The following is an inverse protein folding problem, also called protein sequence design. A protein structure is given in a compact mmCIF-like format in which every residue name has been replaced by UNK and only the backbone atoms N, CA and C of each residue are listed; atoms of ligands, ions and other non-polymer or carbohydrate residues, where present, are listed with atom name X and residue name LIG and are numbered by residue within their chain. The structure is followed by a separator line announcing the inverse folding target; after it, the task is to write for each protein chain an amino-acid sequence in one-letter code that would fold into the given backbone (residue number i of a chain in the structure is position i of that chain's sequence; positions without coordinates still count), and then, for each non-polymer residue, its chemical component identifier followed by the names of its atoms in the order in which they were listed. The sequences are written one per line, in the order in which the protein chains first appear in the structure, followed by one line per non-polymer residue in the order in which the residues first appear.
data_IF_352761730790
#
_entry.id   IF_352761730790
#
_cell.length_a   1.000
_cell.length_b   1.000
_cell.length_c   1.000
_cell.angle_alpha   90.00
_cell.angle_beta   90.00
_cell.angle_gamma   90.00
#
_symmetry.space_group_name_H-M   'P 1'
#
loop_
_entity.id
_entity.type
_entity.pdbx_description
1 polymer ?
#
# COMPACT_ATOMS: atom_id res chain seq x y z
N UNK A 1 -8.93 19.50 -5.76
CA UNK A 1 -9.29 18.77 -5.13
C UNK A 1 -8.90 17.33 -5.19
N UNK A 2 -7.91 16.57 -4.47
CA UNK A 2 -7.46 14.79 -4.04
C UNK A 2 -8.38 14.24 -3.62
N UNK A 3 -8.20 12.73 -3.83
CA UNK A 3 -8.26 11.67 -2.87
C UNK A 3 -7.02 10.92 -2.62
N UNK A 4 -7.08 11.26 -1.43
CA UNK A 4 -5.90 10.69 -0.35
C UNK A 4 -6.27 9.56 0.46
N UNK A 5 -5.71 8.16 0.05
CA UNK A 5 -4.96 7.08 0.90
C UNK A 5 -4.02 7.07 1.58
N UNK A 6 -3.45 6.69 2.80
CA UNK A 6 -2.52 6.20 4.14
C UNK A 6 -2.69 4.67 3.78
N UNK A 7 -1.87 4.50 3.41
CA UNK A 7 -1.26 2.72 3.93
C UNK A 7 -0.06 2.52 4.63
N UNK A 8 -0.06 1.78 5.45
CA UNK A 8 0.85 1.59 6.88
C UNK A 8 0.74 -0.03 7.37
N UNK A 9 2.32 -0.17 8.23
CA UNK A 9 2.20 -1.21 8.46
C UNK A 9 1.46 -1.94 9.73
N UNK A 10 0.72 -2.76 9.66
CA UNK A 10 -0.55 -3.14 10.61
C UNK A 10 -0.18 -3.15 11.60
N UNK A 11 1.20 -3.35 12.30
CA UNK A 11 1.32 -3.43 13.45
C UNK A 11 2.01 -1.74 14.11
N UNK A 12 1.98 -0.83 13.51
CA UNK A 12 2.71 0.15 14.01
C UNK A 12 2.12 0.94 15.10
N UNK A 13 0.94 0.75 14.89
CA UNK A 13 -0.02 1.88 15.23
C UNK A 13 -1.25 0.94 15.85
N UNK A 14 -2.15 1.37 16.77
CA UNK A 14 -3.65 0.76 17.35
C UNK A 14 -4.71 1.89 16.65
N UNK A 15 -5.69 1.24 16.50
CA UNK A 15 -6.66 2.20 16.07
C UNK A 15 -7.08 3.53 16.68
N UNK A 16 -6.91 3.65 18.32
CA UNK A 16 -6.94 4.66 19.09
C UNK A 16 -6.32 5.33 19.14
N UNK A 17 -4.36 5.11 19.27
CA UNK A 17 -3.47 5.90 18.68
C UNK A 17 -3.26 6.50 17.69
N UNK A 18 -3.95 6.26 16.47
CA UNK A 18 -3.44 6.94 15.40
C UNK A 18 -3.91 8.39 15.07
N UNK A 19 -5.29 8.66 15.16
CA UNK A 19 -4.69 10.59 15.41
C UNK A 19 -3.78 11.41 16.06
N UNK A 20 -3.16 10.27 16.86
CA UNK A 20 -1.84 11.45 17.56
C UNK A 20 -0.81 11.14 16.38
N UNK A 21 -0.56 9.61 16.23
CA UNK A 21 0.59 9.41 15.61
C UNK A 21 0.49 9.81 14.12
N UNK A 22 -0.78 9.98 13.25
CA UNK A 22 -0.71 10.84 12.17
C UNK A 22 -0.44 12.11 12.44
N UNK A 23 -0.77 12.88 13.24
CA UNK A 23 -0.60 14.61 13.35
C UNK A 23 1.48 14.55 13.73
N UNK A 24 1.96 13.57 14.41
CA UNK A 24 3.20 13.93 13.93
C UNK A 24 3.82 13.46 12.84
N UNK A 25 3.79 12.14 12.45
CA UNK A 25 4.03 11.77 10.98
C UNK A 25 4.18 12.47 9.80
N UNK A 26 2.52 13.29 10.06
CA UNK A 26 2.29 14.26 8.39
C UNK A 26 2.59 15.46 8.65
N UNK A 27 3.82 15.34 9.97
CA UNK A 27 4.38 16.69 9.45
C UNK A 27 5.63 16.87 8.86
N UNK A 28 6.55 15.36 8.49
CA UNK A 28 7.36 15.28 7.38
C UNK A 28 8.72 16.00 7.59
N UNK A 29 9.01 16.82 9.10
CA UNK A 29 10.05 17.00 9.86
C UNK A 29 11.39 16.57 9.58
N UNK A 30 11.75 15.40 8.99
CA UNK A 30 12.88 14.73 9.12
C UNK A 30 13.80 15.56 7.89
N UNK A 31 14.76 15.10 7.39
CA UNK A 31 15.47 15.88 6.07
C UNK A 31 15.68 14.83 5.30
N UNK A 32 15.14 13.89 5.08
CA UNK A 32 14.95 13.00 4.18
C UNK A 32 14.05 12.94 2.99
N UNK A 33 14.10 12.25 1.54
CA UNK A 33 13.49 12.76 0.94
C UNK A 33 12.30 11.71 1.28
N UNK A 34 11.60 12.37 1.41
CA UNK A 34 10.27 10.95 1.22
C UNK A 34 9.61 10.53 -0.08
N UNK A 35 9.83 10.81 -1.07
CA UNK A 35 9.26 9.97 -2.17
C UNK A 35 10.15 8.74 -3.02
N UNK A 36 11.38 8.56 -1.76
CA UNK A 36 12.04 6.98 -2.50
C UNK A 36 11.52 6.06 -1.19
N UNK A 37 11.27 4.70 -2.08
CA UNK A 37 11.25 3.41 -1.65
C UNK A 37 13.08 2.94 -0.30
N UNK A 38 13.95 3.83 -0.85
CA UNK A 38 14.79 3.47 -0.10
C UNK A 38 14.91 3.38 1.64
N UNK A 39 14.06 3.64 2.58
CA UNK A 39 14.40 3.38 4.11
C UNK A 39 13.14 2.46 4.27
N UNK A 40 11.88 2.14 3.24
CA UNK A 40 10.28 1.74 3.34
C UNK A 40 11.18 0.23 4.10
N UNK A 41 10.24 -0.22 4.75
CA UNK A 41 10.37 -1.92 4.99
C UNK A 41 9.81 -2.69 3.80
N UNK A 42 9.96 -4.05 3.41
CA UNK A 42 10.19 -4.54 2.55
C UNK A 42 8.75 -5.04 2.45
N UNK A 43 7.88 -4.56 2.88
CA UNK A 43 6.19 -4.63 2.28
C UNK A 43 5.59 -3.89 1.64
N UNK A 44 5.83 -2.44 2.56
CA UNK A 44 5.89 -0.90 1.44
C UNK A 44 6.75 -1.12 0.03
N UNK A 45 7.76 -1.62 0.45
CA UNK A 45 8.68 -1.53 -1.07
C UNK A 45 7.98 -2.16 -2.43
N UNK A 46 7.03 -3.39 -1.62
CA UNK A 46 6.43 -4.27 -2.15
C UNK A 46 5.03 -3.86 -2.80
N UNK A 47 4.25 -3.28 -2.30
CA UNK A 47 3.37 -2.66 -2.06
C UNK A 47 3.80 -1.52 -3.21
N UNK A 48 4.14 -0.79 -3.05
CA UNK A 48 4.46 0.70 -3.91
C UNK A 48 4.80 -0.06 -5.31
N UNK A 49 5.51 -0.67 -5.35
CA UNK A 49 5.75 -1.27 -6.98
C UNK A 49 5.03 -1.97 -7.70
N UNK A 50 4.08 -2.28 -7.27
CA UNK A 50 3.03 -2.87 -7.68
C UNK A 50 1.90 -2.10 -7.55
N UNK A 51 1.78 -1.09 -6.96
CA UNK A 51 0.72 0.09 -7.31
C UNK A 51 1.05 0.64 -7.85
N UNK A 52 2.11 1.29 -8.43
CA UNK A 52 2.76 2.01 -9.50
C UNK A 52 2.59 2.07 -10.79
N UNK A 53 2.27 0.50 -10.91
CA UNK A 53 1.89 -0.40 -12.07
C UNK A 53 0.50 0.32 -12.77
N UNK A 54 -0.55 0.78 -11.81
CA UNK A 54 -1.62 1.24 -12.25
C UNK A 54 -1.56 2.72 -11.94
N UNK A 55 -1.18 3.04 -10.77
CA UNK A 55 -0.83 4.49 -10.60
C UNK A 55 0.51 5.37 -10.53
N UNK A 56 1.27 5.29 -12.41
CA UNK A 56 2.27 5.90 -12.34
C UNK A 56 2.47 7.25 -10.91
N UNK A 57 3.67 7.56 -10.74
CA UNK A 57 4.10 8.50 -10.05
C UNK A 57 4.44 9.75 -10.58
N UNK A 58 3.76 11.20 -10.12
CA UNK A 58 3.90 12.25 -10.59
C UNK A 58 5.26 12.64 -10.04
N UNK A 59 5.50 12.15 -9.05
CA UNK A 59 6.97 12.92 -8.37
C UNK A 59 7.74 11.75 -7.69
N UNK A 60 9.58 11.74 -7.07
CA UNK A 60 10.41 10.98 -6.70
C UNK A 60 11.08 10.25 -8.11
N UNK A 61 11.68 9.63 -7.51
CA UNK A 61 13.11 8.73 -8.56
C UNK A 61 12.17 8.04 -9.54
N UNK A 62 10.87 7.31 -9.50
CA UNK A 62 10.46 6.64 -10.59
C UNK A 62 8.95 7.45 -11.19
N UNK A 63 9.13 8.86 -10.98
CA UNK A 63 8.19 9.53 -11.87
C UNK A 63 8.66 9.27 -13.43
N UNK A 64 7.21 9.84 -13.99
CA UNK A 64 6.75 10.03 -15.18
C UNK A 64 7.55 11.58 -15.45
N UNK A 65 7.85 11.26 -16.60
CA UNK A 65 8.22 12.90 -17.89
C UNK A 65 7.23 13.55 -17.42
N UNK A 66 7.06 14.98 -17.71
CA UNK A 66 5.68 16.00 -18.04
C UNK A 66 5.53 15.49 -19.42
N UNK A 67 6.05 15.31 -20.57
CA UNK A 67 5.32 14.74 -21.71
C UNK A 67 4.23 13.36 -21.22
N UNK A 68 5.11 12.55 -20.38
CA UNK A 68 3.94 10.84 -20.43
C UNK A 68 2.69 11.41 -19.52
N UNK A 69 3.39 12.10 -18.46
CA UNK A 69 2.17 12.99 -17.50
C UNK A 69 0.82 13.48 -18.77
N UNK A 70 0.93 14.52 -19.52
CA UNK A 70 0.29 15.01 -20.27
C UNK A 70 -0.52 14.12 -20.85
N UNK A 71 0.42 13.05 -21.71
CA UNK A 71 -0.63 11.80 -22.70
C UNK A 71 -1.04 11.53 -21.79
N UNK A 72 -1.03 10.88 -20.83
CA UNK A 72 -1.32 9.78 -19.63
C UNK A 72 -3.25 10.64 -19.65
N UNK A 73 -3.13 12.03 -18.82
CA UNK A 73 -3.83 12.95 -18.65
C UNK A 73 -5.10 13.44 -19.51
N UNK A 74 -4.60 13.69 -20.89
CA UNK A 74 -5.72 13.94 -21.99
C UNK A 74 -6.11 12.72 -22.48
N UNK A 75 -5.61 11.12 -22.27
CA UNK A 75 -6.57 10.20 -22.40
C UNK A 75 -7.19 9.46 -20.89
N UNK A 76 -7.30 10.48 -20.30
CA UNK A 76 -8.40 10.28 -18.71
C UNK A 76 -7.67 9.15 -17.95
N UNK A 77 -6.28 8.72 -17.83
CA UNK A 77 -5.93 7.60 -17.37
C UNK A 77 -5.14 8.64 -16.36
N UNK A 78 -5.17 7.64 -14.76
CA UNK A 78 -4.36 8.57 -13.09
C UNK A 78 -3.17 8.54 -13.46
N UNK A 79 -2.60 9.61 -12.65
CA UNK A 79 -1.12 10.17 -11.90
C UNK A 79 -1.39 10.25 -10.54
N UNK A 80 -0.37 9.42 -10.03
CA UNK A 80 -0.63 9.95 -8.51
C UNK A 80 0.83 11.04 -7.72
N UNK A 81 0.75 11.36 -6.72
CA UNK A 81 1.54 11.66 -5.84
C UNK A 81 1.70 10.92 -4.46
N UNK A 82 3.01 11.01 -4.38
CA UNK A 82 3.02 9.88 -3.27
C UNK A 82 4.43 10.58 -2.19
N UNK A 83 4.23 10.15 -1.38
CA UNK A 83 4.72 10.56 -0.07
C UNK A 83 5.03 9.35 0.92
N UNK A 84 6.48 8.83 0.81
CA UNK A 84 6.69 7.44 1.32
C UNK A 84 8.16 7.33 2.47
N UNK A 85 7.40 6.91 3.55
CA UNK A 85 7.88 6.78 5.11
C UNK A 85 8.69 5.56 4.77
N UNK A 86 9.23 5.68 5.85
CA UNK A 86 9.63 3.91 6.55
C UNK A 86 8.72 2.69 6.49
N UNK A 87 7.28 3.42 6.64
CA UNK A 87 6.87 2.14 7.49
C UNK A 87 5.25 2.56 6.91
N UNK A 88 4.87 3.46 5.92
CA UNK A 88 3.84 3.90 5.21
C UNK A 88 3.97 4.32 3.75
N UNK A 89 2.89 4.72 3.15
CA UNK A 89 2.74 5.13 1.54
C UNK A 89 1.56 5.95 1.90
N UNK A 90 1.59 7.52 2.13
CA UNK A 90 0.61 8.17 1.16
C UNK A 90 0.58 8.49 0.26
N UNK A 91 -0.50 8.65 -0.66
CA UNK A 91 -0.84 8.52 -2.07
C UNK A 91 -2.44 9.18 -2.30
N UNK A 92 -1.99 10.05 -3.36
CA UNK A 92 -2.95 11.07 -3.67
C UNK A 92 -3.35 10.86 -5.19
N UNK A 93 -4.65 10.83 -5.13
CA UNK A 93 -5.00 10.93 -7.05
C UNK A 93 -6.44 12.25 -7.47
N UNK A 94 -6.24 12.19 -8.35
CA UNK A 94 -8.07 13.31 -8.78
C UNK A 94 -8.96 12.16 -8.08
N UNK A 95 -10.00 13.19 -7.96
CA UNK A 95 -11.50 12.38 -7.39
C UNK A 95 -11.73 11.41 -8.15
N UNK A 96 -11.60 12.16 -9.75
CA UNK A 96 -12.11 11.27 -10.84
C UNK A 96 -11.60 9.65 -11.10
N UNK A 97 -10.15 9.30 -9.91
CA UNK A 97 -9.42 8.28 -10.12
C UNK A 97 -9.30 7.61 -8.60
N UNK A 98 -10.43 8.31 -7.84
CA UNK A 98 -10.43 7.55 -6.26
C UNK A 98 -11.34 6.25 -6.10
N UNK A 99 -12.34 6.15 -7.21
CA UNK A 99 -12.82 4.43 -7.11
C UNK A 99 -11.85 3.52 -7.27
N UNK A 100 -11.28 3.66 -8.47
CA UNK A 100 -9.86 3.07 -8.89
C UNK A 100 -8.78 2.67 -7.86
N UNK A 101 -8.49 3.59 -7.34
CA UNK A 101 -7.75 3.64 -6.31
C UNK A 101 -8.12 2.70 -5.17
N UNK A 102 -9.26 3.25 -4.21
CA UNK A 102 -9.67 2.24 -3.60
C UNK A 102 -9.74 0.54 -3.45
N UNK A 103 -10.29 0.68 -4.90
CA UNK A 103 -10.16 -0.56 -5.60
C UNK A 103 -8.89 -1.38 -5.41
N UNK A 104 -7.66 -0.70 -5.74
CA UNK A 104 -6.46 -1.30 -6.34
C UNK A 104 -5.87 -1.36 -4.84
N UNK A 105 -5.91 -0.44 -3.90
CA UNK A 105 -5.25 -0.21 -2.69
C UNK A 105 -5.87 -1.79 -1.71
N UNK A 106 -7.14 -1.51 -1.65
CA UNK A 106 -7.49 -2.93 -0.32
C UNK A 106 -7.35 -4.14 -1.45
N UNK A 107 -6.70 -4.20 -2.31
CA UNK A 107 -6.38 -5.19 -2.76
C UNK A 107 -4.77 -6.06 -2.63
N UNK A 108 -4.20 -4.75 -2.84
CA UNK A 108 -2.68 -4.81 -2.73
C UNK A 108 -2.64 -4.55 -0.96
N UNK A 109 -3.32 -3.87 -0.28
CA UNK A 109 -3.25 -4.00 0.65
C UNK A 109 -3.12 -5.05 1.51
N UNK A 110 -4.43 -5.87 1.56
CA UNK A 110 -4.57 -7.10 1.82
C UNK A 110 -3.17 -8.31 1.35
N UNK A 111 -2.80 -8.41 0.13
CA UNK A 111 -2.12 -9.13 -0.15
C UNK A 111 -0.40 -9.15 0.39
N UNK A 112 -0.12 -7.62 0.81
CA UNK A 112 0.73 -7.22 1.30
C UNK A 112 0.99 -7.12 2.81
N UNK A 113 -0.16 -7.18 3.65
CA UNK A 113 -0.72 -7.81 5.35
C UNK A 113 -0.06 -5.80 5.52
N UNK A 114 -0.58 -5.10 4.86
CA UNK A 114 -0.78 -3.66 5.30
C UNK A 114 -2.18 -3.13 5.65
N UNK A 115 -2.44 -2.37 6.65
CA UNK A 115 -3.55 -1.12 6.80
C UNK A 115 -3.87 -0.11 5.85
N UNK A 116 -4.81 -0.08 5.84
CA UNK A 116 -5.24 1.24 5.21
C UNK A 116 -6.11 2.72 5.70
N UNK A 117 -5.89 3.78 5.81
CA UNK A 117 -6.22 4.75 6.19
C UNK A 117 -7.34 5.58 5.11
N UNK A 118 -8.19 5.70 4.86
CA UNK A 118 -9.52 6.72 3.85
C UNK A 118 -9.33 7.74 4.71
N UNK A 119 -8.10 8.47 4.41
CA UNK A 119 -8.08 9.76 4.77
C UNK A 119 -8.98 10.79 4.12
N UNK A 120 -9.77 10.69 3.28
CA UNK A 120 -10.73 11.69 2.39
C UNK A 120 -11.88 11.08 3.00
N UNK A 121 -12.28 9.66 3.07
CA UNK A 121 -13.50 9.19 3.73
C UNK A 121 -13.61 8.90 5.16
N UNK A 122 -13.64 10.15 6.07
CA UNK A 122 -14.38 10.02 7.53
C UNK A 122 -12.55 9.62 7.96
N UNK A 123 -11.43 8.63 7.87
CA UNK A 123 -10.48 8.33 7.92
C UNK A 123 -10.42 6.84 8.85
N UNK A 124 -11.46 6.46 8.38
CA UNK A 124 -11.58 5.18 8.57
C UNK A 124 -10.79 4.26 8.39
N UNK A 125 -9.94 3.16 9.24
CA UNK A 125 -9.16 2.49 8.91
C UNK A 125 -9.26 0.71 8.71
N UNK A 126 -9.01 0.18 7.81
CA UNK A 126 -9.00 -1.18 7.10
C UNK A 126 -7.89 -1.87 8.10
N UNK A 127 -7.81 -3.36 8.33
CA UNK A 127 -6.43 -3.73 8.98
C UNK A 127 -6.38 -5.56 7.47
N UNK A 128 -5.49 -5.87 7.12
CA UNK A 128 -5.87 -7.67 6.72
C UNK A 128 -6.27 -8.25 8.42
N UNK A 129 -6.67 -9.78 8.42
CA UNK A 129 -7.04 -10.10 8.82
C UNK A 129 -6.30 -10.93 10.14
N UNK A 130 -6.30 -11.07 11.00
CA UNK A 130 -4.83 -11.75 11.93
C UNK A 130 -4.57 -13.38 11.47
N UNK A 131 -3.58 -13.41 11.17
CA UNK A 131 -3.43 -15.01 10.79
C UNK A 131 -3.92 -15.77 11.85
N UNK A 132 -4.66 -16.77 11.85
CA UNK A 132 -4.99 -17.76 12.73
C UNK A 132 -3.37 -18.08 13.18
N UNK A 133 -2.93 -18.11 14.63
CA UNK A 133 -1.85 -18.84 14.67
C UNK A 133 -1.73 -20.19 14.50
N UNK A 134 -0.26 -20.61 13.36
CA UNK A 134 -0.02 -21.27 12.61
C UNK A 134 0.05 -22.66 14.08
N UNK A 135 -1.43 -23.64 14.18
CA UNK A 135 -0.84 -24.74 14.56
C UNK A 135 0.34 -25.43 14.54
N UNK A 136 1.24 -25.37 15.57
CA UNK A 136 2.50 -25.73 16.19
C UNK A 136 2.53 -27.35 15.42
N UNK A 137 2.99 -27.12 14.66
CA UNK A 137 3.56 -28.93 13.80
C UNK A 137 2.68 -29.85 13.83
N UNK A 138 2.51 -30.51 12.43
CA UNK A 138 3.03 -32.04 12.23
C UNK A 138 2.04 -32.55 11.96
N UNK A 139 1.11 -31.97 10.43
CA UNK A 139 0.55 -33.86 9.63
C UNK A 139 1.35 -33.92 8.52
N UNK A 140 2.42 -34.37 8.18
CA UNK A 140 3.01 -35.03 7.19
C UNK A 140 2.12 -36.18 6.58
N UNK A 141 1.32 -36.15 5.62
CA UNK A 141 0.62 -37.17 4.76
C UNK A 141 1.36 -37.87 4.09
N UNK A 142 1.98 -39.22 4.99
CA UNK A 142 2.66 -40.25 4.03
C UNK A 142 1.61 -40.42 2.84
N UNK A 143 1.43 -40.04 1.80
CA UNK A 143 0.97 -41.26 0.76
C UNK A 143 1.48 -42.58 0.71
N UNK A 144 0.82 -43.61 1.22
CA UNK A 144 1.55 -44.82 0.85
C UNK A 144 0.96 -45.21 -0.28
N UNK A 145 1.49 -45.42 -1.47
CA UNK A 145 1.50 -45.56 -2.57
C UNK A 145 1.20 -47.20 -2.58
N UNK A 146 0.09 -47.80 -2.98
CA UNK A 146 0.00 -49.12 -2.78
C UNK A 146 0.30 -49.49 -4.45
N UNK A 147 1.13 -49.69 -4.82
CA UNK A 147 1.11 -50.93 -6.01
C UNK A 147 1.07 -52.05 -5.87
N UNK A 148 -0.51 -52.11 -6.20
CA UNK A 148 -0.38 -54.27 -6.66
C UNK A 148 -0.14 -54.50 -7.69
N UNK A 149 1.25 -55.18 -7.76
CA UNK A 149 1.09 -56.18 -9.00
C UNK A 149 0.09 -57.37 -8.47
N UNK A 150 -0.59 -57.53 -9.62
CA UNK A 150 -0.93 -58.95 -10.24
C UNK A 150 -1.45 -59.13 -11.65
#
# INVERSE_FOLDING_TARGET
MSYDILIFESDVVADEDFPQWWDRGSRWEETHHYDSIERATPAIRAFYRDLIRAFPPFNGPDALSDDEVDARLAQGLPVADYTIGEDLVYVGVSWSAANALVTTVSELAWTHRLAVAYVSDDGAIVRPPDQPAQPASGLRVDCVVQHAMR
#
